data_IF_797180150539
#
_entry.id   IF_797180150539
#
_cell.length_a   1.000
_cell.length_b   1.000
_cell.length_c   1.000
_cell.angle_alpha   90.00
_cell.angle_beta   90.00
_cell.angle_gamma   90.00
#
_symmetry.space_group_name_H-M   'P 1'
#
loop_
_entity.id
_entity.type
_entity.pdbx_description
1 polymer ?
#
# COMPACT_ATOMS: atom_id res chain seq x y z
N UNK A 1 13.01 30.31 -7.31
CA UNK A 1 12.66 29.41 -7.99
C UNK A 1 13.38 28.59 -6.98
N UNK A 2 12.66 28.23 -5.88
CA UNK A 2 12.49 27.36 -4.89
C UNK A 2 14.09 26.34 -4.34
N UNK A 3 15.29 26.88 -4.74
CA UNK A 3 16.32 26.65 -4.13
C UNK A 3 16.67 25.04 -4.59
N UNK A 4 15.79 23.96 -5.22
CA UNK A 4 15.49 23.02 -5.53
C UNK A 4 16.55 22.49 -6.97
N UNK A 5 17.15 21.73 -6.81
CA UNK A 5 18.10 21.31 -7.66
C UNK A 5 17.09 20.39 -9.17
N UNK A 6 17.54 20.12 -10.18
CA UNK A 6 16.74 19.76 -11.00
C UNK A 6 16.65 18.12 -10.91
N UNK A 7 17.33 17.16 -10.25
CA UNK A 7 17.10 16.02 -9.78
C UNK A 7 16.13 16.01 -8.44
N UNK A 8 16.06 17.11 -7.39
CA UNK A 8 15.14 17.37 -6.47
C UNK A 8 13.84 17.39 -7.22
N UNK A 9 13.80 18.21 -8.09
CA UNK A 9 11.97 18.11 -8.88
C UNK A 9 11.89 16.79 -9.63
N UNK A 10 13.17 16.37 -10.03
CA UNK A 10 12.64 15.08 -10.84
C UNK A 10 11.99 13.89 -9.89
N UNK A 11 12.33 13.77 -8.43
CA UNK A 11 12.15 13.29 -7.15
C UNK A 11 10.86 13.55 -7.10
N UNK A 12 10.31 14.79 -6.75
CA UNK A 12 8.79 15.16 -6.51
C UNK A 12 7.91 14.93 -7.19
N UNK A 13 8.19 15.05 -8.84
CA UNK A 13 7.42 15.20 -9.53
C UNK A 13 7.18 13.82 -9.93
N UNK A 14 8.43 13.10 -10.30
CA UNK A 14 8.16 11.24 -10.36
C UNK A 14 7.61 10.49 -8.75
N UNK A 15 7.52 10.72 -7.86
CA UNK A 15 6.59 10.59 -6.85
C UNK A 15 5.47 10.57 -6.67
N UNK A 16 5.20 12.32 -6.61
CA UNK A 16 3.74 12.40 -6.80
C UNK A 16 2.61 11.71 -6.91
N UNK A 17 2.50 11.03 -8.05
CA UNK A 17 1.74 10.60 -9.10
C UNK A 17 1.24 9.71 -7.80
N UNK A 18 2.01 9.12 -6.74
CA UNK A 18 1.81 7.92 -6.61
C UNK A 18 0.79 7.89 -5.01
N UNK A 19 0.63 9.60 -4.39
CA UNK A 19 -0.15 9.73 -3.66
C UNK A 19 -1.95 9.52 -3.83
N UNK A 20 -1.74 10.46 -5.16
CA UNK A 20 -3.76 10.29 -5.28
C UNK A 20 -3.94 8.71 -6.25
N UNK A 21 -3.08 8.31 -6.73
CA UNK A 21 -3.04 6.98 -6.90
C UNK A 21 -3.68 5.84 -6.21
N UNK A 22 -2.80 6.27 -5.12
CA UNK A 22 -2.74 5.33 -3.39
C UNK A 22 -4.42 5.58 -3.24
N UNK A 23 -4.58 7.41 -3.01
CA UNK A 23 -5.51 7.50 -2.43
C UNK A 23 -6.67 6.91 -3.13
N UNK A 24 -6.51 6.50 -4.47
CA UNK A 24 -7.72 6.22 -5.24
C UNK A 24 -8.14 4.94 -4.79
N UNK A 25 -7.27 4.35 -5.12
CA UNK A 25 -7.18 2.53 -5.18
C UNK A 25 -7.56 2.39 -3.26
N UNK A 26 -7.00 3.29 -2.73
CA UNK A 26 -7.95 2.78 -1.06
C UNK A 26 -9.38 3.01 -1.02
N UNK A 27 -9.96 4.19 -1.78
CA UNK A 27 -11.11 4.39 -1.56
C UNK A 27 -12.25 3.64 -2.40
N UNK A 28 -11.26 3.28 -3.56
CA UNK A 28 -12.03 2.02 -4.55
C UNK A 28 -12.24 0.93 -4.17
N UNK A 29 -10.93 0.61 -3.88
CA UNK A 29 -10.97 -1.22 -3.68
C UNK A 29 -10.74 -1.61 -2.31
N UNK A 30 -10.78 -0.21 -1.35
CA UNK A 30 -10.15 -0.31 -0.21
C UNK A 30 -8.21 -1.16 0.31
N UNK A 31 -7.88 -1.09 -0.99
CA UNK A 31 -6.16 -1.94 -0.80
C UNK A 31 -5.56 -1.08 -2.12
N UNK A 32 -4.32 -1.17 -2.15
CA UNK A 32 -3.52 -1.29 -3.54
C UNK A 32 -3.53 -2.16 -4.17
N UNK A 33 -4.13 -2.26 -5.52
CA UNK A 33 -4.44 -3.41 -6.76
C UNK A 33 -3.12 -3.41 -7.66
N UNK A 34 -1.67 -4.28 -7.29
CA UNK A 34 -0.99 -4.06 -7.80
C UNK A 34 -1.09 -4.32 -9.74
N UNK A 35 -1.86 -5.32 -9.89
CA UNK A 35 -2.08 -5.84 -11.53
C UNK A 35 -2.77 -4.82 -12.27
N UNK A 36 -3.21 -3.72 -11.66
CA UNK A 36 -4.45 -3.20 -12.82
C UNK A 36 -3.48 -1.91 -13.61
N UNK A 37 -3.54 -1.18 -13.88
CA UNK A 37 -3.44 -0.22 -14.98
C UNK A 37 -2.39 0.77 -13.54
N UNK A 38 -3.42 0.99 -12.66
CA UNK A 38 -3.41 2.02 -11.73
C UNK A 38 -2.24 1.66 -10.67
N UNK A 39 -2.12 0.18 -10.39
CA UNK A 39 -1.24 -0.49 -9.53
C UNK A 39 0.11 -0.22 -10.32
N UNK A 40 0.21 -0.34 -12.03
CA UNK A 40 1.38 -0.10 -12.49
C UNK A 40 1.70 0.94 -12.24
N UNK A 41 1.09 2.24 -12.74
CA UNK A 41 1.29 3.65 -12.36
C UNK A 41 2.20 3.81 -11.02
N UNK A 42 1.53 3.18 -10.25
CA UNK A 42 1.97 3.58 -8.47
C UNK A 42 3.49 2.93 -8.44
N UNK A 43 3.51 1.65 -9.02
CA UNK A 43 4.56 0.89 -9.08
C UNK A 43 5.82 2.13 -9.45
N UNK A 44 5.81 2.29 -10.93
CA UNK A 44 6.58 3.39 -11.39
C UNK A 44 6.83 4.69 -10.59
N UNK A 45 5.90 5.01 -10.01
CA UNK A 45 6.14 6.43 -9.44
C UNK A 45 6.94 6.21 -8.02
N UNK A 46 6.55 4.81 -7.53
CA UNK A 46 7.18 4.48 -5.95
C UNK A 46 8.56 4.66 -6.53
N UNK A 47 9.08 3.55 -7.54
CA UNK A 47 9.92 3.09 -8.21
C UNK A 47 11.24 4.30 -8.18
N UNK A 48 10.56 5.53 -8.94
CA UNK A 48 11.52 6.72 -9.50
C UNK A 48 11.36 7.59 -8.37
N UNK A 49 10.81 7.73 -7.30
CA UNK A 49 10.89 8.34 -5.99
C UNK A 49 12.07 7.45 -5.08
N UNK A 50 12.01 6.12 -5.24
CA UNK A 50 12.73 4.92 -4.15
C UNK A 50 14.25 5.49 -4.39
N UNK A 51 14.45 5.36 -5.76
CA UNK A 51 15.62 5.59 -6.43
C UNK A 51 15.97 6.76 -6.19
N UNK A 52 15.55 7.73 -6.78
CA UNK A 52 16.07 9.07 -6.72
C UNK A 52 16.41 9.25 -5.59
N UNK A 53 15.99 9.07 -4.76
CA UNK A 53 15.96 9.44 -2.92
C UNK A 53 17.43 9.14 -2.51
N UNK A 54 18.26 8.24 -3.27
CA UNK A 54 19.23 8.32 -2.81
C UNK A 54 20.51 8.99 -3.52
N UNK A 55 19.64 9.79 -4.43
CA UNK A 55 20.59 10.67 -5.55
C UNK A 55 20.42 11.98 -4.90
N UNK A 56 19.23 12.27 -4.09
CA UNK A 56 19.46 13.65 -3.19
C UNK A 56 19.18 13.61 -1.53
N UNK A 57 19.31 12.82 -1.21
CA UNK A 57 18.94 12.56 0.59
C UNK A 57 20.78 12.68 1.10
N UNK A 58 20.77 13.81 1.84
CA UNK A 58 21.91 14.34 2.26
C UNK A 58 21.99 13.16 4.07
N UNK A 59 21.30 12.57 4.67
CA UNK A 59 21.00 12.18 5.98
C UNK A 59 20.49 10.50 5.86
N UNK A 60 21.41 9.77 6.94
CA UNK A 60 21.20 8.40 6.88
C UNK A 60 19.47 7.86 6.88
N UNK A 61 19.00 8.64 7.94
CA UNK A 61 17.44 8.27 8.08
C UNK A 61 16.55 7.84 6.18
N UNK A 62 16.89 9.35 5.18
CA UNK A 62 16.35 9.20 3.83
C UNK A 62 16.69 8.11 3.17
N UNK A 63 17.86 7.76 3.69
CA UNK A 63 18.52 6.31 3.02
C UNK A 63 17.76 4.89 3.41
N UNK A 64 17.42 4.59 4.19
CA UNK A 64 16.65 3.60 5.45
C UNK A 64 15.50 3.23 4.76
N UNK A 65 14.86 4.91 4.94
CA UNK A 65 13.58 5.17 3.83
C UNK A 65 13.25 4.62 2.60
N UNK A 66 14.28 5.18 1.95
CA UNK A 66 14.66 4.27 0.49
C UNK A 66 14.60 2.72 0.22
N UNK A 67 15.59 2.11 1.20
CA UNK A 67 15.61 0.52 1.08
C UNK A 67 14.72 0.08 2.06
N UNK A 68 13.49 0.78 3.02
CA UNK A 68 12.61 -0.12 3.39
C UNK A 68 11.71 -0.01 2.26
N UNK A 69 11.28 0.81 1.20
CA UNK A 69 10.64 1.03 0.42
C UNK A 69 10.69 0.53 -0.70
N UNK A 70 11.90 0.28 -1.46
CA UNK A 70 12.20 -0.72 -2.30
C UNK A 70 12.07 -2.48 -2.05
N UNK A 71 12.38 -2.91 -0.48
CA UNK A 71 12.22 -3.75 -0.52
C UNK A 71 10.51 -4.10 -0.30
N UNK A 72 10.01 -3.13 0.62
CA UNK A 72 8.12 -3.45 0.79
C UNK A 72 7.71 -3.73 -0.97
N UNK A 73 8.41 -2.73 -2.05
CA UNK A 73 7.63 -2.25 -2.91
C UNK A 73 8.05 -3.45 -3.66
N UNK A 74 9.15 -4.72 -3.93
CA UNK A 74 9.27 -5.45 -4.47
C UNK A 74 8.51 -6.86 -3.76
N UNK A 75 8.69 -6.66 -2.39
CA UNK A 75 7.52 -8.00 -1.86
C UNK A 75 6.33 -7.94 -1.93
N UNK A 76 5.52 -6.69 -1.93
CA UNK A 76 4.39 -6.53 -2.30
C UNK A 76 4.30 -6.75 -3.94
N UNK A 77 4.91 -6.72 -4.85
CA UNK A 77 4.58 -6.97 -5.82
C UNK A 77 4.76 -8.30 -6.62
N UNK A 78 6.24 -8.74 -6.14
CA UNK A 78 6.60 -10.05 -6.12
C UNK A 78 6.05 -10.69 -5.65
N UNK A 79 5.31 -11.37 -4.25
CA UNK A 79 4.60 -12.39 -3.41
C UNK A 79 3.99 -13.01 -4.24
N UNK A 80 3.14 -12.18 -5.10
CA UNK A 80 2.09 -12.89 -5.59
C UNK A 80 2.63 -13.99 -6.96
N UNK A 81 3.46 -13.69 -7.18
CA UNK A 81 4.69 -14.94 -8.38
C UNK A 81 4.73 -15.96 -7.53
N UNK A 82 4.96 -16.36 -5.94
CA UNK A 82 5.35 -16.62 -5.11
C UNK A 82 4.14 -18.02 -5.40
N UNK A 83 3.92 -18.90 -5.62
CA UNK A 83 2.67 -19.90 -5.76
C UNK A 83 2.80 -20.76 -4.38
N UNK A 84 3.82 -21.08 -3.20
CA UNK A 84 3.90 -21.54 -2.61
C UNK A 84 2.93 -20.81 -1.56
N UNK A 85 3.14 -19.44 -1.44
CA UNK A 85 2.23 -18.16 -0.34
C UNK A 85 1.02 -18.72 -0.65
N UNK A 86 0.14 -19.26 -1.16
CA UNK A 86 -0.88 -19.14 -1.36
C UNK A 86 -2.04 -18.08 -0.78
N UNK A 87 -2.97 -18.27 0.22
CA UNK A 87 -3.93 -17.27 0.89
C UNK A 87 -3.39 -15.91 1.66
N UNK A 88 -2.04 -16.35 2.12
CA UNK A 88 -1.17 -15.61 2.85
C UNK A 88 -0.60 -14.32 1.72
N UNK A 89 -0.30 -14.52 0.65
CA UNK A 89 -0.17 -13.41 -0.58
C UNK A 89 -0.65 -12.36 -0.51
N UNK A 90 -1.94 -12.80 -0.54
CA UNK A 90 -2.72 -11.20 -0.09
C UNK A 90 -2.75 -10.56 1.02
N UNK A 91 -2.53 -11.38 2.06
CA UNK A 91 -2.33 -10.09 2.77
C UNK A 91 -1.08 -9.50 3.22
N UNK A 92 -0.02 -10.38 2.96
CA UNK A 92 1.12 -9.72 2.71
C UNK A 92 1.50 -8.45 1.65
N UNK A 93 1.14 -8.71 0.76
CA UNK A 93 0.97 -7.49 -0.81
C UNK A 93 0.06 -6.29 -0.10
N UNK A 94 -0.90 -6.88 0.83
CA UNK A 94 -2.12 -5.38 0.97
C UNK A 94 -0.69 -4.83 2.59
N UNK A 95 -0.61 -5.59 3.23
CA UNK A 95 0.31 -4.77 4.15
C UNK A 95 1.81 -4.20 3.83
N UNK A 96 2.49 -4.75 2.81
CA UNK A 96 3.58 -4.28 2.20
C UNK A 96 3.34 -3.14 1.64
N UNK A 97 2.53 -2.97 0.66
CA UNK A 97 2.00 -2.03 -0.28
C UNK A 97 1.21 -0.74 0.73
N UNK A 98 0.81 -0.96 2.03
CA UNK A 98 -0.15 -0.23 2.57
C UNK A 98 1.75 0.72 3.49
N UNK A 99 2.21 0.11 3.73
CA UNK A 99 3.61 0.63 3.97
C UNK A 99 4.53 1.18 3.85
N UNK A 100 4.21 1.11 2.12
CA UNK A 100 5.53 1.96 1.25
C UNK A 100 4.38 2.97 1.00
N UNK A 101 3.04 3.12 1.27
CA UNK A 101 2.33 4.38 1.12
C UNK A 101 2.48 5.45 2.34
N UNK A 102 2.19 4.56 3.18
CA UNK A 102 3.09 5.09 4.84
C UNK A 102 4.34 6.04 4.33
N UNK A 103 5.60 5.46 4.26
CA UNK A 103 6.85 5.82 4.07
C UNK A 103 6.37 6.70 3.00
N UNK A 104 5.92 6.80 1.98
CA UNK A 104 5.83 7.89 1.13
C UNK A 104 5.05 9.33 1.99
N UNK A 105 4.23 8.98 2.66
CA UNK A 105 3.89 10.09 3.78
C UNK A 105 4.94 11.09 4.61
N UNK A 106 5.63 9.96 5.45
CA UNK A 106 6.36 10.46 6.05
C UNK A 106 7.20 11.76 5.61
N UNK A 107 8.01 11.44 4.51
CA UNK A 107 8.96 12.78 4.16
C UNK A 107 8.06 13.71 3.49
N UNK A 108 6.57 13.18 2.88
CA UNK A 108 6.15 14.24 2.22
C UNK A 108 5.21 15.28 3.16
N UNK A 109 4.92 15.28 4.31
CA UNK A 109 4.38 15.74 5.47
C UNK A 109 5.38 16.30 6.16
N UNK A 110 6.58 15.66 6.22
CA UNK A 110 7.68 16.53 6.90
C UNK A 110 8.29 17.79 6.08
N UNK A 111 8.22 17.51 4.97
CA UNK A 111 8.74 18.58 3.75
C UNK A 111 8.01 19.89 4.14
N UNK A 112 6.61 19.20 3.70
CA UNK A 112 5.62 20.64 3.42
C UNK A 112 5.65 21.21 4.49
N UNK A 113 5.83 20.74 5.50
CA UNK A 113 5.21 21.44 7.03
C UNK A 113 6.89 22.12 7.78
N UNK A 114 8.58 21.80 7.04
CA UNK A 114 9.34 22.79 6.42
C UNK A 114 9.27 23.74 6.06
N UNK A 115 8.69 23.65 5.36
CA UNK A 115 8.93 24.71 3.39
C UNK A 115 7.81 25.57 3.71
N UNK A 116 6.51 25.57 4.26
CA UNK A 116 4.87 26.09 3.89
C UNK A 116 4.59 26.33 5.18
N UNK A 117 4.41 28.27 4.95
CA UNK A 117 4.30 28.96 4.51
C UNK A 117 5.82 29.55 3.83
N UNK A 118 6.27 29.97 2.74
CA UNK A 118 7.21 30.87 2.59
C UNK A 118 8.32 31.95 3.44
N UNK A 119 8.82 31.82 3.94
CA UNK A 119 9.67 32.90 5.24
C UNK A 119 9.45 32.74 6.11
N UNK A 120 8.42 31.92 6.56
CA UNK A 120 7.85 31.56 8.24
C UNK A 120 7.78 29.92 8.40
N UNK A 121 8.33 29.12 8.43
CA UNK A 121 7.75 27.61 8.08
C UNK A 121 7.16 27.12 9.37
N UNK A 122 6.11 26.46 9.16
CA UNK A 122 5.42 25.97 10.56
C UNK A 122 6.36 25.02 11.72
N UNK A 123 7.30 24.78 10.95
CA UNK A 123 8.70 23.37 11.92
C UNK A 123 9.96 23.93 11.32
N UNK A 124 10.60 24.67 12.35
CA UNK A 124 12.16 24.53 11.50
C UNK A 124 13.52 23.95 12.90
N UNK A 125 12.42 22.92 13.49
CA UNK A 125 13.40 21.71 14.25
C UNK A 125 12.62 20.33 14.02
N UNK A 126 13.44 19.69 13.86
CA UNK A 126 12.65 18.15 13.82
C UNK A 126 12.56 17.56 14.86
N UNK A 127 12.57 18.19 15.78
CA UNK A 127 11.99 17.91 17.58
C UNK A 127 10.87 18.71 17.42
N UNK A 128 10.15 18.88 17.07
CA UNK A 128 9.26 20.45 17.07
C UNK A 128 7.63 19.23 17.16
N UNK A 129 7.20 19.44 18.23
CA UNK A 129 5.60 18.85 18.48
C UNK A 129 4.58 18.45 17.65
N UNK A 130 4.63 19.69 16.63
CA UNK A 130 4.04 19.50 15.68
C UNK A 130 4.02 18.43 14.60
N UNK A 131 5.56 18.48 14.17
CA UNK A 131 5.89 17.59 13.34
C UNK A 131 5.90 15.84 13.87
N UNK A 132 6.45 15.73 15.12
CA UNK A 132 6.22 14.45 15.59
C UNK A 132 4.24 14.32 16.07
N UNK A 133 3.73 14.65 16.44
CA UNK A 133 2.02 14.65 16.26
C UNK A 133 1.53 14.31 14.87
N UNK A 134 2.22 14.71 13.83
CA UNK A 134 1.60 14.71 12.57
C UNK A 134 2.46 13.22 12.22
N UNK A 135 3.61 12.83 12.65
CA UNK A 135 3.49 11.52 11.98
C UNK A 135 3.15 10.31 13.29
N UNK A 136 2.93 10.55 14.29
CA UNK A 136 2.22 10.10 15.12
C UNK A 136 0.88 9.66 14.86
N UNK A 137 0.13 10.98 14.12
CA UNK A 137 -0.68 10.82 13.41
C UNK A 137 -1.27 10.07 12.17
N UNK A 138 -0.27 9.66 11.32
CA UNK A 138 0.00 8.93 10.18
C UNK A 138 0.22 7.72 10.60
N UNK A 139 0.52 7.05 11.65
CA UNK A 139 0.71 5.73 12.08
C UNK A 139 -0.08 5.37 12.79
N UNK A 140 -1.31 6.25 13.27
CA UNK A 140 -2.42 5.34 13.79
C UNK A 140 -3.13 5.38 12.65
N UNK A 141 -3.16 6.30 11.55
CA UNK A 141 -4.31 5.91 10.56
C UNK A 141 -3.56 4.70 9.77
N UNK A 142 -2.26 4.34 9.69
CA UNK A 142 -1.68 3.46 8.85
C UNK A 142 -2.47 2.27 9.56
N UNK A 143 -2.17 2.20 11.35
CA UNK A 143 -2.69 0.90 11.82
C UNK A 143 -4.06 0.49 11.58
N UNK A 144 -4.81 1.72 11.97
CA UNK A 144 -6.69 1.68 11.74
C UNK A 144 -6.86 1.09 10.27
N UNK A 145 -5.95 1.71 9.37
CA UNK A 145 -5.92 1.15 7.85
C UNK A 145 -5.63 -0.38 7.73
N UNK A 146 -4.77 -0.56 7.89
CA UNK A 146 -4.58 -1.88 7.69
C UNK A 146 -5.31 -2.91 8.90
N UNK A 147 -5.08 -2.60 9.80
CA UNK A 147 -6.53 -3.74 10.71
C UNK A 147 -7.92 -3.54 9.53
N UNK A 148 -8.27 -2.50 8.88
CA UNK A 148 -9.62 -2.88 8.59
C UNK A 148 -9.38 -3.37 7.43
N UNK A 149 -8.03 -3.30 6.42
CA UNK A 149 -7.88 -4.20 5.07
C UNK A 149 -7.67 -5.52 5.65
N UNK A 150 -7.40 -5.69 6.78
CA UNK A 150 -7.36 -7.38 7.09
C UNK A 150 -8.50 -7.58 7.45
N UNK A 151 -9.63 -7.09 8.30
CA UNK A 151 -10.74 -7.18 8.65
C UNK A 151 -11.72 -7.40 7.22
N UNK A 152 -11.59 -6.76 6.45
CA UNK A 152 -12.05 -6.68 5.22
C UNK A 152 -12.11 -7.90 4.06
N UNK A 153 -10.34 -8.25 4.26
CA UNK A 153 -10.25 -9.40 3.52
C UNK A 153 -10.51 -10.93 4.27
N UNK A 154 -10.23 -10.79 5.78
CA UNK A 154 -11.09 -12.03 5.96
C UNK A 154 -12.59 -12.12 6.31
N UNK A 155 -13.41 -11.54 5.65
CA UNK A 155 -14.83 -11.15 5.55
C UNK A 155 -14.91 -11.85 4.16
N UNK A 156 -14.28 -11.24 3.07
CA UNK A 156 -14.43 -11.61 1.85
C UNK A 156 -13.94 -12.99 2.13
N UNK A 157 -12.79 -13.66 2.36
CA UNK A 157 -12.23 -15.24 2.57
C UNK A 157 -13.59 -15.75 3.17
N UNK A 158 -14.42 -15.35 4.32
CA UNK A 158 -15.28 -16.27 4.78
C UNK A 158 -16.74 -16.18 4.06
N UNK A 159 -17.26 -15.13 3.12
CA UNK A 159 -18.05 -15.26 2.33
C UNK A 159 -18.32 -16.57 1.07
N UNK A 160 -16.98 -16.07 0.44
CA UNK A 160 -16.69 -17.37 -0.53
C UNK A 160 -16.37 -18.73 -0.21
N UNK A 161 -16.22 -18.90 1.19
CA UNK A 161 -16.36 -20.56 1.89
C UNK A 161 -17.25 -20.59 1.93
N UNK A 162 -18.14 -19.84 2.31
CA UNK A 162 -19.62 -20.32 2.74
C UNK A 162 -20.58 -20.14 1.38
N UNK A 163 -20.30 -19.75 0.11
CA UNK A 163 -20.78 -19.77 -0.74
C UNK A 163 -20.37 -20.94 -1.56
N UNK A 164 -19.31 -21.67 -1.25
CA UNK A 164 -19.11 -22.75 -2.06
C UNK A 164 -19.04 -24.05 -1.34
N UNK A 165 -19.58 -23.93 -0.23
CA UNK A 165 -20.05 -24.80 0.80
C UNK A 165 -21.57 -25.29 0.18
N UNK A 166 -22.16 -24.35 -0.01
CA UNK A 166 -23.50 -24.23 -0.40
C UNK A 166 -23.29 -25.13 -1.70
N UNK A 167 -22.89 -24.54 -2.54
CA UNK A 167 -22.67 -25.03 -4.15
C UNK A 167 -22.85 -26.97 -3.77
N UNK A 168 -21.68 -26.82 -3.10
CA UNK A 168 -21.28 -28.33 -2.74
C UNK A 168 -22.18 -29.61 -2.55
N UNK A 169 -23.07 -28.85 -1.30
CA UNK A 169 -24.63 -28.99 -0.79
C UNK A 169 -25.40 -29.85 -1.30
N UNK A 170 -25.62 -28.51 -2.98
CA UNK A 170 -26.67 -28.58 -3.81
C UNK A 170 -26.33 -29.68 -4.86
N UNK A 171 -25.43 -29.63 -5.34
CA UNK A 171 -24.50 -30.88 -6.37
C UNK A 171 -25.12 -32.44 -5.80
N UNK A 172 -24.56 -32.43 -4.41
CA UNK A 172 -24.66 -33.14 -3.13
C UNK A 172 -26.13 -33.96 -3.67
N UNK A 173 -27.45 -33.41 -3.45
CA UNK A 173 -28.72 -33.41 -3.17
C UNK A 173 -29.29 -33.89 -4.59
N UNK A 174 -28.78 -32.54 -5.71
CA UNK A 174 -28.89 -33.13 -7.31
C UNK A 174 -28.49 -34.57 -7.47
N UNK A 175 -27.15 -34.98 -6.92
CA UNK A 175 -27.06 -36.89 -7.12
C UNK A 175 -27.74 -37.77 -6.47
N UNK A 176 -27.70 -37.65 -5.24
CA UNK A 176 -29.01 -38.28 -5.08
C UNK A 176 -30.59 -38.30 -5.33
N UNK A 177 -30.74 -37.28 -5.68
CA UNK A 177 -32.23 -37.76 -6.20
C UNK A 177 -32.20 -38.17 -7.90
N UNK A 178 -31.10 -38.38 -8.80
CA UNK A 178 -30.72 -39.33 -9.83
C UNK A 178 -29.67 -40.64 -9.25
N UNK A 179 -30.69 -41.24 -8.66
CA UNK A 179 -30.34 -42.58 -8.49
C UNK A 179 -31.60 -42.85 -9.20
N UNK A 180 -31.60 -43.72 -10.43
CA UNK A 180 -32.30 -44.13 -10.86
C UNK A 180 -32.54 -45.91 -10.19
N UNK A 181 -33.69 -45.91 -9.83
CA UNK A 181 -34.09 -47.18 -9.51
C UNK A 181 -33.73 -47.72 -10.62
N UNK A 182 -32.97 -48.64 -10.44
CA UNK A 182 -32.57 -50.03 -12.07
C UNK A 182 -32.22 -51.12 -11.03
N UNK A 183 -33.85 -51.76 -10.78
CA UNK A 183 -33.90 -53.05 -9.90
C UNK A 183 -34.99 -53.33 -10.62
N UNK A 184 -35.78 -53.85 -11.58
CA UNK A 184 -36.40 -55.10 -11.90
C UNK A 184 -36.04 -55.81 -13.33
#
# INVERSE_FOLDING_TARGET
MFGITPLGWLHTLGSLPAIPLAIYMFVRHGRITPRNALGKAYFISMLIGATTVFLVAHQPVSYGIGIATLLLLVTGYGIAHLTYVGRAAVYIETVSLSLTAFLLMVPTVSETLRRVPEGHPFVTDLKSPLLLGSQGALLVILIIGVTAQIMFLRQKSKSVRRAGLCESTIHRRRRRRCRPTCLA
#
